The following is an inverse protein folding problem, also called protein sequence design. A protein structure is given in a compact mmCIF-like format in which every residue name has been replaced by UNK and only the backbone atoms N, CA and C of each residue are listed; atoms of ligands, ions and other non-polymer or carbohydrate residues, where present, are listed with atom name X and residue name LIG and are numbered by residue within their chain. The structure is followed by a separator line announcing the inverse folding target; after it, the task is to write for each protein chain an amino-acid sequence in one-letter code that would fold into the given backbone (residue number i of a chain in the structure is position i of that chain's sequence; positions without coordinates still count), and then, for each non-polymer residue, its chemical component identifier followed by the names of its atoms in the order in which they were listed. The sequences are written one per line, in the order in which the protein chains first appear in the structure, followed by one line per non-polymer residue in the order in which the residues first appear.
data_IF_764415740161
#
_entry.id   IF_764415740161
#
_cell.length_a   1.000
_cell.length_b   1.000
_cell.length_c   1.000
_cell.angle_alpha   90.00
_cell.angle_beta   90.00
_cell.angle_gamma   90.00
#
_symmetry.space_group_name_H-M   'P 1'
#
loop_
_entity.id
_entity.type
_entity.pdbx_description
1 polymer ?
#
# COMPACT_ATOMS: atom_id res chain seq x y z
N UNK A 1 53.00 -22.15 -9.81
CA UNK A 1 51.97 -22.20 -9.17
C UNK A 1 50.62 -20.54 -9.17
N UNK A 2 49.44 -21.01 -8.77
CA UNK A 2 48.50 -19.99 -8.44
C UNK A 2 48.52 -18.57 -8.76
N UNK A 3 47.37 -18.10 -9.60
CA UNK A 3 46.22 -17.28 -8.48
C UNK A 3 45.32 -16.76 -9.63
N UNK A 4 44.21 -17.68 -9.85
CA UNK A 4 42.56 -17.79 -9.88
C UNK A 4 42.47 -16.32 -8.95
N UNK A 5 41.73 -14.93 -8.99
CA UNK A 5 41.36 -14.51 -8.08
C UNK A 5 41.00 -13.65 -8.71
N UNK A 6 40.01 -13.46 -9.94
CA UNK A 6 39.00 -12.30 -10.52
C UNK A 6 37.86 -13.21 -10.61
N UNK A 7 37.08 -13.60 -9.47
CA UNK A 7 35.35 -13.97 -9.89
C UNK A 7 35.11 -13.79 -8.58
N UNK A 8 34.84 -12.57 -8.01
CA UNK A 8 34.66 -13.09 -6.03
C UNK A 8 33.65 -11.74 -5.44
N UNK A 9 33.29 -10.83 -6.35
CA UNK A 9 32.68 -9.95 -6.20
C UNK A 9 31.24 -9.48 -6.68
N UNK A 10 30.35 -9.95 -7.27
CA UNK A 10 29.90 -9.65 -7.73
C UNK A 10 28.21 -10.54 -7.36
N UNK A 11 28.13 -10.47 -6.24
CA UNK A 11 27.22 -11.30 -5.63
C UNK A 11 26.20 -9.73 -4.96
N UNK A 12 25.93 -8.74 -5.73
CA UNK A 12 24.93 -7.65 -5.65
C UNK A 12 23.68 -8.23 -5.05
N UNK A 13 23.27 -8.35 -3.65
CA UNK A 13 22.17 -8.24 -3.00
C UNK A 13 20.97 -8.17 -3.48
N UNK A 14 20.27 -8.85 -4.68
CA UNK A 14 19.12 -8.30 -5.24
C UNK A 14 17.75 -8.82 -3.33
N UNK A 15 17.74 -7.02 -3.09
CA UNK A 15 16.56 -6.76 -2.17
C UNK A 15 15.08 -6.89 -2.97
N UNK A 16 14.25 -7.68 -2.94
CA UNK A 16 13.45 -7.93 -3.44
C UNK A 16 12.37 -6.56 -3.40
N UNK A 17 12.28 -5.19 -3.56
CA UNK A 17 11.61 -4.57 -3.23
C UNK A 17 9.98 -5.52 -3.81
N UNK A 18 9.15 -6.22 -2.86
CA UNK A 18 7.91 -6.76 -2.76
C UNK A 18 6.92 -5.83 -3.41
N UNK A 19 6.11 -4.95 -4.76
CA UNK A 19 5.86 -4.18 -4.47
C UNK A 19 4.17 -5.12 -4.15
N UNK A 20 3.54 -4.39 -3.27
CA UNK A 20 2.37 -4.10 -2.76
C UNK A 20 1.63 -4.43 -3.65
N UNK A 21 0.41 -5.06 -3.61
CA UNK A 21 -0.57 -5.19 -4.67
C UNK A 21 -2.18 -5.09 -4.02
N UNK A 22 -2.85 -3.80 -4.66
CA UNK A 22 -4.12 -3.79 -4.14
C UNK A 22 -5.17 -5.45 -4.19
N UNK A 23 -5.67 -5.31 -2.84
CA UNK A 23 -6.88 -6.41 -3.02
C UNK A 23 -8.01 -6.07 -2.75
N UNK A 24 -9.37 -7.38 -3.14
CA UNK A 24 -10.25 -7.08 -2.44
C UNK A 24 -10.68 -7.85 -1.27
N UNK A 25 -10.62 -7.06 -0.48
CA UNK A 25 -10.73 -7.21 0.61
C UNK A 25 -12.02 -8.02 1.35
N UNK A 26 -13.00 -7.71 1.16
CA UNK A 26 -14.47 -8.86 1.13
C UNK A 26 -14.40 -9.69 0.47
N UNK A 27 -14.19 -9.87 -0.85
CA UNK A 27 -13.38 -11.12 -1.04
C UNK A 27 -12.50 -12.28 -1.05
N UNK A 28 -11.28 -11.57 0.01
CA UNK A 28 -10.36 -12.51 0.34
C UNK A 28 -10.85 -13.10 2.13
N UNK A 29 -9.87 -14.29 2.23
CA UNK A 29 -10.01 -14.69 3.85
C UNK A 29 -8.69 -14.04 4.69
N UNK A 30 -8.81 -12.91 4.62
CA UNK A 30 -7.85 -12.08 5.48
C UNK A 30 -8.33 -11.78 7.12
N UNK A 31 -7.72 -12.68 8.53
CA UNK A 31 -8.24 -12.40 9.27
C UNK A 31 -6.56 -11.66 10.20
N UNK A 32 -7.28 -11.46 11.48
CA UNK A 32 -6.50 -11.04 12.76
C UNK A 32 -7.33 -11.48 13.92
N UNK A 33 -6.45 -12.44 14.00
CA UNK A 33 -6.83 -13.19 15.50
C UNK A 33 -7.93 -13.73 15.75
N UNK A 34 -8.54 -14.73 14.08
CA UNK A 34 -9.54 -15.08 13.73
C UNK A 34 -10.31 -13.92 13.30
N UNK A 35 -10.96 -13.17 13.66
CA UNK A 35 -11.40 -11.88 13.12
C UNK A 35 -11.42 -11.66 11.78
N UNK A 36 -12.08 -12.02 10.81
CA UNK A 36 -12.50 -11.59 9.25
C UNK A 36 -12.56 -9.59 8.84
N UNK A 37 -11.41 -9.97 8.37
CA UNK A 37 -11.48 -8.25 7.84
C UNK A 37 -12.02 -7.96 7.05
N UNK A 38 -12.89 -7.13 6.77
CA UNK A 38 -13.73 -6.27 5.60
C UNK A 38 -13.34 -5.12 5.05
N UNK A 39 -14.05 -4.41 4.38
CA UNK A 39 -14.68 -3.10 3.97
C UNK A 39 -15.06 -2.18 5.25
N UNK A 40 -15.94 -2.98 6.22
CA UNK A 40 -16.44 -2.27 7.22
C UNK A 40 -15.52 -2.45 8.77
N UNK A 41 -14.62 -3.01 8.74
CA UNK A 41 -13.66 -3.23 9.82
C UNK A 41 -13.31 -2.01 9.93
N UNK A 42 -13.31 -1.45 10.94
CA UNK A 42 -12.68 0.28 11.69
C UNK A 42 -11.34 0.10 11.67
N UNK A 43 -10.61 1.07 12.24
CA UNK A 43 -9.39 1.69 12.33
C UNK A 43 -9.31 1.04 14.20
N UNK A 44 -10.04 0.69 14.88
CA UNK A 44 -9.77 0.90 16.03
C UNK A 44 -10.20 -0.91 16.15
N UNK A 45 -10.75 -1.41 15.23
CA UNK A 45 -10.71 -3.11 15.47
C UNK A 45 -9.53 -3.57 14.69
N UNK A 46 -8.71 -3.15 13.59
CA UNK A 46 -7.55 -3.12 13.37
C UNK A 46 -6.28 -3.38 14.23
N UNK A 47 -6.93 -1.66 15.10
CA UNK A 47 -5.74 -1.62 15.89
C UNK A 47 -5.37 -3.09 17.70
N UNK A 48 -6.36 -3.19 17.80
CA UNK A 48 -6.88 -4.18 18.78
C UNK A 48 -6.92 -5.09 18.36
N UNK A 49 -7.07 -5.99 17.19
CA UNK A 49 -6.86 -7.57 17.21
C UNK A 49 -5.86 -7.81 15.96
N UNK A 50 -4.74 -6.66 15.34
CA UNK A 50 -4.14 -7.20 14.29
C UNK A 50 -2.72 -6.97 15.04
N UNK A 51 -1.58 -7.95 14.46
CA UNK A 51 -0.20 -7.84 15.42
C UNK A 51 0.61 -6.65 14.44
N UNK A 52 1.54 -6.06 15.29
CA UNK A 52 2.23 -5.05 14.92
C UNK A 52 0.79 -3.61 14.22
N UNK A 53 -0.26 -3.30 14.47
CA UNK A 53 -1.20 -2.48 13.73
C UNK A 53 -0.80 -1.14 14.38
N UNK A 54 -0.29 0.11 13.39
CA UNK A 54 0.04 1.28 13.48
C UNK A 54 -0.98 1.93 12.37
N UNK A 55 -1.72 2.81 13.10
CA UNK A 55 -2.25 4.32 12.70
C UNK A 55 -1.46 5.03 12.38
N UNK A 56 -1.47 6.02 11.01
CA UNK A 56 -0.89 6.69 10.48
C UNK A 56 -1.69 7.71 10.23
N UNK A 57 -2.26 8.49 11.04
CA UNK A 57 -3.08 9.76 10.64
C UNK A 57 -2.40 10.69 9.93
N UNK A 58 -2.85 11.10 8.70
CA UNK A 58 -2.87 11.95 7.82
C UNK A 58 -3.18 13.41 8.80
N UNK A 59 -1.80 14.45 8.97
CA UNK A 59 -1.90 15.95 9.18
C UNK A 59 -2.73 16.64 7.89
N UNK A 60 -4.21 17.07 8.02
CA UNK A 60 -4.28 17.96 7.19
C UNK A 60 -3.80 18.76 6.98
N UNK A 61 -3.25 19.05 5.27
CA UNK A 61 -2.78 20.59 5.56
C UNK A 61 -3.52 21.57 5.96
N UNK A 62 -2.88 22.12 7.39
CA UNK A 62 -3.62 23.55 7.58
C UNK A 62 -3.25 24.74 6.42
N UNK A 63 -4.01 24.95 5.21
CA UNK A 63 -3.84 25.63 4.15
C UNK A 63 -2.38 24.98 3.85
N UNK A 64 -2.50 24.51 3.19
CA UNK A 64 -1.09 24.54 1.70
C UNK A 64 -0.86 25.85 1.37
N UNK A 65 0.60 26.44 1.83
CA UNK A 65 0.81 28.06 1.85
C UNK A 65 0.14 28.57 0.35
N UNK A 66 -0.07 29.45 1.14
CA UNK A 66 -1.10 30.42 -0.40
C UNK A 66 0.17 30.77 -1.53
N UNK A 67 0.39 30.17 -2.39
CA UNK A 67 1.69 30.93 -3.29
C UNK A 67 0.88 31.96 -4.03
N UNK A 68 1.53 33.12 -3.52
CA UNK A 68 1.36 34.25 -4.35
C UNK A 68 2.46 34.33 -5.96
N UNK A 69 1.55 34.30 -6.39
CA UNK A 69 2.45 34.05 -7.81
C UNK A 69 2.34 35.64 -8.26
N UNK A 70 3.61 36.54 -8.55
CA UNK A 70 4.14 37.90 -8.47
C UNK A 70 3.67 37.99 -9.87
N UNK A 71 2.43 38.95 -10.20
CA UNK A 71 1.90 39.17 -11.45
C UNK A 71 0.41 39.55 -11.67
N UNK A 72 -0.36 39.33 -10.95
CA UNK A 72 -1.83 39.58 -11.25
C UNK A 72 -2.81 40.21 -10.00
N UNK A 73 -2.94 41.61 -10.42
CA UNK A 73 -4.38 42.81 -9.78
C UNK A 73 -5.38 41.54 -9.06
N UNK A 74 -5.63 41.92 -7.67
CA UNK A 74 -6.27 41.26 -6.93
C UNK A 74 -6.18 40.02 -6.53
N UNK A 75 -5.36 39.49 -5.45
CA UNK A 75 -5.31 38.24 -4.40
C UNK A 75 -6.02 37.40 -4.98
N UNK A 76 -5.83 36.37 -5.99
CA UNK A 76 -6.65 35.14 -6.18
C UNK A 76 -5.90 34.08 -5.18
N UNK A 77 -5.51 33.81 -4.37
CA UNK A 77 -5.53 32.73 -3.58
C UNK A 77 -6.08 30.89 -4.25
N UNK A 78 -4.86 30.61 -5.39
CA UNK A 78 -5.47 29.69 -5.79
C UNK A 78 -5.58 28.49 -4.95
N UNK A 79 -6.16 27.74 -4.13
CA UNK A 79 -6.14 26.34 -3.65
C UNK A 79 -6.18 25.28 -4.59
N UNK A 80 -5.14 24.61 -4.44
CA UNK A 80 -5.06 23.61 -5.30
C UNK A 80 -5.74 22.80 -5.38
N UNK A 81 -6.49 21.83 -6.03
CA UNK A 81 -7.26 21.36 -5.99
C UNK A 81 -6.43 19.67 -5.28
N UNK A 82 -6.88 19.14 -4.18
CA UNK A 82 -6.24 18.51 -3.62
C UNK A 82 -7.06 16.82 -4.58
N UNK A 83 -5.69 16.37 -4.78
CA UNK A 83 -6.14 14.70 -5.81
C UNK A 83 -7.14 14.27 -4.86
N UNK A 84 -8.32 13.68 -5.15
CA UNK A 84 -9.08 12.69 -4.23
C UNK A 84 -8.50 11.16 -4.12
N UNK A 85 -7.18 11.26 -4.82
CA UNK A 85 -6.74 9.68 -5.00
C UNK A 85 -5.20 9.73 -4.28
N UNK A 86 -4.88 11.02 -3.99
CA UNK A 86 -3.37 10.94 -3.12
C UNK A 86 -3.40 9.93 -1.85
N UNK A 87 -2.81 9.25 -1.92
CA UNK A 87 -2.28 8.14 -0.93
C UNK A 87 -1.83 8.86 0.39
N UNK A 88 -1.13 10.07 0.38
CA UNK A 88 -0.61 10.57 0.76
C UNK A 88 -1.26 11.55 2.29
N UNK A 89 -2.79 11.96 1.50
CA UNK A 89 -4.23 12.42 2.12
C UNK A 89 -4.70 11.24 2.79
N UNK A 90 -4.20 10.52 2.98
CA UNK A 90 -5.63 9.26 3.46
C UNK A 90 -4.88 8.60 4.65
N UNK A 91 -5.86 8.84 5.74
CA UNK A 91 -5.06 7.62 7.19
C UNK A 91 -5.01 5.96 6.85
N UNK A 92 -3.68 6.15 7.10
CA UNK A 92 -3.47 4.67 7.03
C UNK A 92 -3.16 3.93 8.53
N UNK A 93 -3.43 2.25 8.01
CA UNK A 93 -3.16 1.13 9.03
C UNK A 93 -2.67 0.35 8.81
N UNK A 94 -1.63 -0.16 8.95
CA UNK A 94 -0.16 -0.82 8.84
C UNK A 94 -0.18 -1.95 9.72
N UNK A 95 -0.02 -3.20 9.16
CA UNK A 95 -0.81 -4.69 9.98
C UNK A 95 -0.11 -5.60 9.40
N UNK A 96 -0.26 -6.50 10.16
CA UNK A 96 0.14 -8.24 10.13
C UNK A 96 -1.16 -8.96 9.60
N UNK A 97 -1.36 -9.62 8.80
CA UNK A 97 -2.71 -10.39 8.96
C UNK A 97 -1.83 -12.06 10.08
N UNK A 98 -2.93 -12.53 10.39
CA UNK A 98 -3.00 -13.86 11.16
C UNK A 98 -1.68 -15.02 10.13
N UNK A 99 -1.82 -14.91 9.05
CA UNK A 99 -1.29 -15.57 7.96
C UNK A 99 0.34 -14.80 7.89
N UNK A 100 0.72 -14.21 8.32
CA UNK A 100 1.63 -13.06 8.42
C UNK A 100 1.65 -12.10 6.98
N UNK A 101 0.94 -12.22 6.20
CA UNK A 101 1.21 -11.01 4.73
C UNK A 101 0.58 -9.70 5.84
N UNK A 102 1.60 -8.58 5.62
CA UNK A 102 1.53 -7.45 5.78
C UNK A 102 0.55 -6.73 4.53
N UNK A 103 0.13 -5.74 5.54
CA UNK A 103 -1.29 -5.04 5.06
C UNK A 103 -1.23 -3.75 5.47
N UNK A 104 -1.66 -3.10 4.09
CA UNK A 104 -1.51 -1.27 4.77
C UNK A 104 -2.87 -1.09 3.93
N UNK A 105 -4.37 -0.85 4.91
CA UNK A 105 -5.57 -0.07 4.42
C UNK A 105 -5.61 1.31 4.68
N UNK A 106 -6.07 1.91 3.98
CA UNK A 106 -6.35 3.16 3.75
C UNK A 106 -8.09 3.58 4.09
N UNK A 107 -8.07 5.21 4.75
CA UNK A 107 -9.10 5.71 5.12
C UNK A 107 -9.06 7.19 4.60
N UNK A 108 -10.37 7.43 4.86
CA UNK A 108 -10.37 9.05 4.74
C UNK A 108 -11.74 9.14 5.14
N UNK A 109 -11.84 10.43 6.07
CA UNK A 109 -12.97 10.47 7.13
C UNK A 109 -13.78 9.44 7.56
N UNK A 110 -12.56 8.43 8.35
CA UNK A 110 -12.86 7.11 9.12
C UNK A 110 -13.51 5.98 8.35
N UNK A 111 -13.62 6.24 6.76
CA UNK A 111 -14.09 5.54 5.79
C UNK A 111 -13.38 4.70 5.11
N UNK A 112 -13.18 3.47 4.78
CA UNK A 112 -12.78 2.38 4.14
C UNK A 112 -12.68 2.96 2.58
N UNK A 113 -11.19 2.95 2.19
CA UNK A 113 -11.23 3.07 0.77
C UNK A 113 -10.31 2.07 0.05
N UNK A 114 -9.10 1.78 0.39
CA UNK A 114 -8.51 -0.10 -0.54
C UNK A 114 -7.76 -0.60 0.84
N UNK A 115 -7.38 -1.50 0.66
CA UNK A 115 -6.07 -2.29 1.06
C UNK A 115 -5.17 -2.75 0.25
N UNK A 116 -3.94 -2.24 0.49
CA UNK A 116 -2.33 -3.01 -0.22
C UNK A 116 -1.94 -3.95 0.53
N UNK A 117 -1.09 -5.12 -0.14
CA UNK A 117 -0.62 -6.47 0.38
C UNK A 117 0.64 -6.64 0.33
N UNK A 118 1.61 -6.96 1.48
CA UNK A 118 2.62 -7.61 0.65
C UNK A 118 2.56 -9.29 1.27
N UNK A 119 2.46 -10.28 0.41
CA UNK A 119 2.48 -11.74 0.77
C UNK A 119 3.12 -12.13 1.85
N UNK A 120 3.38 -12.86 2.69
CA UNK A 120 4.38 -13.30 3.72
C UNK A 120 6.51 -13.24 2.49
N UNK A 121 6.94 -13.52 3.54
CA UNK A 121 8.22 -13.61 2.89
C UNK A 121 8.60 -15.15 2.33
N UNK A 122 7.97 -15.71 2.50
CA UNK A 122 8.15 -17.58 2.69
C UNK A 122 7.07 -18.15 1.36
N UNK A 123 6.48 -17.48 1.17
CA UNK A 123 5.28 -17.49 -0.66
C UNK A 123 6.03 -17.25 -0.87
N UNK A 124 6.13 -18.30 -1.98
CA UNK A 124 6.88 -18.75 -3.12
C UNK A 124 5.70 -18.13 -4.08
N UNK A 125 5.77 -16.89 -5.10
CA UNK A 125 4.88 -16.67 -5.94
C UNK A 125 4.67 -17.68 -6.86
N UNK A 126 3.12 -18.13 -6.75
CA UNK A 126 3.05 -18.52 -8.27
C UNK A 126 2.81 -17.53 -9.23
N UNK A 127 3.71 -17.28 -9.96
CA UNK A 127 3.28 -17.09 -11.29
C UNK A 127 2.36 -17.65 -11.77
N UNK A 128 0.86 -16.92 -12.09
CA UNK A 128 -0.17 -16.84 -12.40
C UNK A 128 0.25 -16.75 -14.19
N UNK A 129 0.83 -17.70 -14.96
CA UNK A 129 0.87 -17.07 -16.29
C UNK A 129 -0.54 -17.66 -16.76
N UNK A 130 -0.57 -16.24 -17.31
CA UNK A 130 -2.21 -15.87 -17.86
C UNK A 130 -1.64 -16.53 -19.37
N UNK A 131 -2.19 -17.90 -19.51
CA UNK A 131 -1.79 -18.51 -20.75
C UNK A 131 -3.03 -17.85 -21.58
N UNK A 132 -3.01 -16.90 -22.06
CA UNK A 132 -3.99 -15.93 -23.35
C UNK A 132 -4.36 -17.30 -24.24
N UNK A 133 -5.29 -18.03 -23.93
CA UNK A 133 -5.89 -19.11 -25.29
C UNK A 133 -6.68 -17.61 -26.03
N UNK A 134 -6.26 -17.80 -27.30
CA UNK A 134 -6.78 -17.10 -28.18
C UNK A 134 -7.48 -17.81 -29.27
N UNK A 135 -8.75 -17.80 -28.53
CA UNK A 135 -10.12 -18.98 -29.32
C UNK A 135 -10.55 -17.53 -30.28
N UNK A 136 -10.27 -17.63 -31.75
CA UNK A 136 -11.29 -17.05 -32.14
C UNK A 136 -12.15 -17.86 -33.39
N UNK A 137 -12.76 -18.11 -32.76
CA UNK A 137 -14.37 -18.86 -33.83
C UNK A 137 -14.64 -17.66 -34.66
N UNK A 138 -14.33 -17.81 -35.84
CA UNK A 138 -15.76 -17.96 -36.88
C UNK A 138 -15.06 -17.45 -38.56
#
# INVERSE_FOLDING_TARGET
MKRNLLVVLLSLSASSIFAMSVVNIDNAKYTCNGIRISSKTTITTLQNNCKDAQVIIHDEPHAAGAVRIPGGGAEMTMIAPVDPNDETQMDKVEFYTDRGSYMKCYYRNNTFVKCKRTPPSNSSVSTVTAKVSSSSVN
#
